data_IF_362913370061
#
_entry.id   IF_362913370061
#
_cell.length_a   1.000
_cell.length_b   1.000
_cell.length_c   1.000
_cell.angle_alpha   90.00
_cell.angle_beta   90.00
_cell.angle_gamma   90.00
#
_symmetry.space_group_name_H-M   'P 1'
#
loop_
_entity.id
_entity.type
_entity.pdbx_description
1 polymer ?
#
# COMPACT_ATOMS: atom_id res chain seq x y z
N UNK A 1 0.80 21.15 -17.89
CA UNK A 1 2.30 20.42 -17.81
C UNK A 1 2.21 20.09 -16.31
N UNK A 2 1.97 21.43 -15.19
CA UNK A 2 2.67 21.47 -13.99
C UNK A 2 1.57 20.46 -12.59
N UNK A 3 0.43 20.94 -13.36
CA UNK A 3 -0.80 20.44 -12.72
C UNK A 3 -0.86 18.70 -12.29
N UNK A 4 -0.35 17.74 -13.85
CA UNK A 4 -0.06 16.67 -13.54
C UNK A 4 1.06 15.99 -12.90
N UNK A 5 1.99 16.89 -13.16
CA UNK A 5 3.51 16.47 -12.39
C UNK A 5 3.11 16.93 -10.44
N UNK A 6 2.00 17.24 -10.37
CA UNK A 6 1.79 17.47 -8.90
C UNK A 6 0.73 16.11 -8.37
N UNK A 7 0.15 15.72 -9.45
CA UNK A 7 -0.88 14.74 -8.97
C UNK A 7 0.03 13.05 -9.21
N UNK A 8 0.86 13.44 -10.07
CA UNK A 8 1.79 12.42 -10.42
C UNK A 8 2.74 12.22 -9.05
N UNK A 9 3.18 12.91 -8.66
CA UNK A 9 4.27 13.04 -7.48
C UNK A 9 3.02 12.68 -6.00
N UNK A 10 2.40 13.13 -5.82
CA UNK A 10 1.23 13.04 -5.14
C UNK A 10 0.86 11.69 -4.99
N UNK A 11 0.61 10.96 -6.09
CA UNK A 11 -0.26 9.59 -6.50
C UNK A 11 1.09 8.39 -5.75
N UNK A 12 2.40 9.34 -6.50
CA UNK A 12 3.65 8.50 -5.64
C UNK A 12 4.25 8.54 -4.63
N UNK A 13 3.77 9.30 -4.14
CA UNK A 13 3.69 9.66 -2.49
C UNK A 13 3.41 8.68 -1.84
N UNK A 14 1.92 8.82 -1.64
CA UNK A 14 0.85 7.89 -1.20
C UNK A 14 1.33 6.26 -1.61
N UNK A 15 1.84 5.87 -2.40
CA UNK A 15 2.01 4.51 -3.12
C UNK A 15 3.37 3.86 -2.13
N UNK A 16 4.37 5.14 -2.17
CA UNK A 16 5.43 4.71 -1.18
C UNK A 16 5.17 4.88 0.55
N UNK A 17 4.24 5.66 0.88
CA UNK A 17 3.76 5.70 2.12
C UNK A 17 2.64 4.46 2.30
N UNK A 18 1.94 3.91 1.93
CA UNK A 18 1.74 2.51 1.86
C UNK A 18 2.42 1.32 2.01
N UNK A 19 3.58 1.39 0.96
CA UNK A 19 4.80 0.36 0.97
C UNK A 19 5.25 0.62 2.09
N UNK A 20 5.83 1.59 2.52
CA UNK A 20 6.38 1.90 4.15
C UNK A 20 5.41 1.39 5.09
N UNK A 21 4.52 1.54 5.54
CA UNK A 21 3.53 0.69 6.25
C UNK A 21 2.95 -0.70 6.60
N UNK A 22 3.36 -1.17 4.89
CA UNK A 22 3.06 -2.42 4.84
C UNK A 22 4.26 -3.20 6.10
N UNK A 23 5.20 -2.60 4.89
CA UNK A 23 6.60 -3.61 6.16
C UNK A 23 7.17 -3.22 6.75
N UNK A 24 6.72 -2.29 7.52
CA UNK A 24 6.65 -1.83 9.02
C UNK A 24 5.39 -2.61 10.32
N UNK A 25 4.50 -2.99 9.59
CA UNK A 25 3.26 -3.25 10.26
C UNK A 25 3.42 -5.39 10.65
N UNK A 26 3.22 -4.79 12.25
CA UNK A 26 3.32 -6.82 12.45
C UNK A 26 2.24 -7.77 11.86
N UNK A 27 2.82 -8.57 11.55
CA UNK A 27 2.28 -9.95 10.65
C UNK A 27 1.11 -10.24 11.22
N UNK A 28 0.34 -10.45 13.03
CA UNK A 28 -0.49 -10.60 12.87
C UNK A 28 -1.88 -9.18 12.26
N UNK A 29 -1.50 -8.72 12.32
CA UNK A 29 -2.25 -7.08 11.72
C UNK A 29 -3.42 -7.53 10.46
N UNK A 30 -2.06 -8.36 9.94
CA UNK A 30 -2.98 -8.88 8.50
C UNK A 30 -4.02 -9.92 8.05
N UNK A 31 -4.86 -9.22 8.14
CA UNK A 31 -6.34 -10.28 8.33
C UNK A 31 -6.91 -11.44 6.96
N UNK A 32 -5.93 -10.90 6.43
CA UNK A 32 -6.59 -11.33 4.72
C UNK A 32 -4.62 -11.80 4.47
N UNK A 33 -4.48 -13.33 4.04
CA UNK A 33 -3.49 -13.83 3.01
C UNK A 33 -3.10 -15.11 3.81
N UNK A 34 -2.80 -15.54 4.75
CA UNK A 34 -2.57 -16.16 5.95
C UNK A 34 -1.07 -15.87 6.42
N UNK A 35 -0.27 -16.92 6.50
CA UNK A 35 1.08 -16.84 7.27
C UNK A 35 1.89 -15.87 6.10
N UNK A 36 1.89 -15.93 4.63
CA UNK A 36 2.73 -15.02 3.85
C UNK A 36 2.07 -13.69 3.69
N UNK A 37 0.98 -12.98 4.17
CA UNK A 37 -0.04 -12.07 4.41
C UNK A 37 0.83 -11.04 4.13
N UNK A 38 1.49 -10.27 4.71
CA UNK A 38 2.86 -9.24 4.74
C UNK A 38 3.40 -9.58 3.02
N UNK A 39 4.06 -10.98 3.44
CA UNK A 39 4.65 -10.82 1.72
C UNK A 39 3.90 -10.38 0.50
N UNK A 40 2.42 -11.02 0.38
CA UNK A 40 1.43 -11.33 -0.45
C UNK A 40 1.00 -9.35 -0.50
N UNK A 41 0.87 -8.62 0.41
CA UNK A 41 0.21 -7.46 0.03
C UNK A 41 1.56 -6.18 -0.23
N UNK A 42 2.85 -6.80 0.26
CA UNK A 42 4.05 -6.20 -0.59
C UNK A 42 4.25 -6.35 -2.25
N UNK A 43 3.72 -7.66 -2.60
CA UNK A 43 3.90 -7.80 -3.71
C UNK A 43 2.92 -7.20 -4.39
N UNK A 44 1.34 -7.28 -4.13
CA UNK A 44 0.10 -6.48 -4.57
C UNK A 44 0.58 -4.93 -5.02
N UNK A 45 1.10 -4.27 -3.41
CA UNK A 45 1.28 -2.87 -3.38
C UNK A 45 2.17 -2.66 -4.47
N UNK A 46 3.72 -3.63 -4.43
CA UNK A 46 4.64 -2.93 -5.93
C UNK A 46 4.09 -3.69 -7.61
N UNK A 47 3.76 -4.69 -7.83
CA UNK A 47 3.14 -4.95 -8.62
C UNK A 47 1.65 -3.72 -9.39
N UNK A 48 0.93 -3.37 -8.74
CA UNK A 48 -0.59 -2.84 -8.91
C UNK A 48 -0.13 -1.24 -8.34
N UNK A 49 1.07 -0.37 -8.14
CA UNK A 49 1.14 0.74 -7.80
C UNK A 49 0.06 1.17 -6.92
N UNK A 50 -0.15 2.54 -7.47
CA UNK A 50 -1.58 3.46 -6.92
C UNK A 50 -2.60 2.37 -6.68
N UNK A 51 -3.11 1.37 -7.55
CA UNK A 51 -4.46 0.87 -7.23
C UNK A 51 -4.35 -0.47 -6.01
N UNK A 52 -3.09 -0.78 -5.38
CA UNK A 52 -2.91 -1.89 -4.73
C UNK A 52 -2.62 -1.14 -3.43
N UNK A 53 -1.93 0.10 -3.46
CA UNK A 53 -1.66 1.25 -2.11
C UNK A 53 -3.25 2.06 -1.71
N UNK A 54 -4.18 1.65 -2.58
CA UNK A 54 -5.19 2.06 -2.49
C UNK A 54 -6.39 1.05 -1.70
N UNK A 55 -5.87 -0.30 -2.39
CA UNK A 55 -6.15 -1.23 -1.68
C UNK A 55 -5.97 -1.49 -0.27
N UNK A 56 -4.58 -1.81 -0.39
CA UNK A 56 -3.95 -1.65 0.97
C UNK A 56 -4.39 -0.74 2.02
N UNK A 57 -4.87 0.71 1.67
CA UNK A 57 -5.11 1.30 2.79
C UNK A 57 -6.85 0.76 3.36
N UNK A 58 -8.02 0.66 2.37
CA UNK A 58 -9.04 0.22 2.49
C UNK A 58 -9.41 -0.80 3.42
N UNK A 59 -8.32 -1.75 3.10
CA UNK A 59 -8.53 -3.21 3.49
C UNK A 59 -7.42 -3.66 5.13
N UNK A 60 -6.31 -3.07 5.28
CA UNK A 60 -5.47 -2.97 6.24
C UNK A 60 -5.61 -2.02 6.76
N UNK A 61 -4.70 -0.70 5.83
CA UNK A 61 -4.47 1.05 7.28
C UNK A 61 -6.09 1.34 7.61
N UNK A 62 -7.21 0.88 7.28
CA UNK A 62 -8.39 1.54 7.26
C UNK A 62 -8.71 1.31 9.04
N UNK A 63 -8.18 -0.47 9.19
CA UNK A 63 -8.19 -0.90 10.20
C UNK A 63 -7.60 -1.29 11.75
N UNK A 64 -6.47 -0.01 11.58
CA UNK A 64 -6.05 0.81 12.70
C UNK A 64 -6.55 1.23 13.62
#
# INVERSE_FOLDING_TARGET
MLPFVILAAGLFILWLWMLIDCLKRPDNWFAIGGNNAKLIWVLVIIFTGFIGALLYYFLVKSKD
#
